data_IF_261744724458
#
_entry.id   IF_261744724458
#
_cell.length_a   1.000
_cell.length_b   1.000
_cell.length_c   1.000
_cell.angle_alpha   90.00
_cell.angle_beta   90.00
_cell.angle_gamma   90.00
#
_symmetry.space_group_name_H-M   'P 1'
#
loop_
_entity.id
_entity.type
_entity.pdbx_description
1 polymer ?
#
# COMPACT_ATOMS: atom_id res chain seq x y z
N UNK A 1 18.41 11.74 -11.81
CA UNK A 1 17.97 11.51 -10.47
C UNK A 1 16.77 11.01 -10.25
N UNK A 2 16.70 10.04 -9.47
CA UNK A 2 15.83 9.28 -9.37
C UNK A 2 15.45 8.73 -7.98
N UNK A 3 14.02 8.67 -8.31
CA UNK A 3 13.48 8.24 -6.70
C UNK A 3 13.42 6.46 -6.96
N UNK A 4 13.44 6.33 -6.10
CA UNK A 4 13.10 4.17 -6.10
C UNK A 4 12.21 4.06 -4.96
N UNK A 5 11.18 3.38 -5.42
CA UNK A 5 10.12 2.41 -4.69
C UNK A 5 10.66 1.09 -4.30
N UNK A 6 10.68 0.89 -3.06
CA UNK A 6 11.04 -0.24 -2.61
C UNK A 6 9.29 -1.08 -2.06
N UNK A 7 9.64 -2.29 -1.82
CA UNK A 7 8.37 -2.16 -0.75
C UNK A 7 9.01 -3.84 -0.22
N UNK A 8 8.26 -3.80 1.36
CA UNK A 8 8.92 -4.72 2.48
C UNK A 8 6.85 -5.37 2.52
N UNK A 9 7.14 -6.81 2.83
CA UNK A 9 6.40 -7.48 3.14
C UNK A 9 5.63 -7.63 4.51
N UNK A 10 4.57 -7.06 4.90
CA UNK A 10 3.82 -7.07 6.29
C UNK A 10 3.83 -8.83 6.67
N UNK A 11 4.04 -9.70 5.67
CA UNK A 11 3.69 -10.90 6.09
C UNK A 11 4.84 -11.99 7.06
N UNK A 12 6.15 -11.40 6.30
CA UNK A 12 7.31 -12.37 6.60
C UNK A 12 8.04 -11.56 7.94
N UNK A 13 7.50 -11.29 8.97
CA UNK A 13 8.48 -9.96 10.05
C UNK A 13 9.71 -11.37 10.58
N UNK A 14 9.52 -12.25 10.46
CA UNK A 14 10.77 -13.62 10.43
C UNK A 14 11.96 -13.70 9.41
N UNK A 15 11.26 -13.04 8.54
CA UNK A 15 12.67 -13.25 6.90
C UNK A 15 12.89 -12.09 6.53
N UNK A 16 13.98 -11.33 7.12
CA UNK A 16 13.68 -10.19 7.17
C UNK A 16 14.81 -9.65 5.36
N UNK A 17 14.61 -10.50 4.64
CA UNK A 17 15.21 -10.38 3.02
C UNK A 17 14.19 -10.05 2.17
N UNK A 18 12.97 -9.91 2.12
CA UNK A 18 11.88 -10.26 1.17
C UNK A 18 11.69 -8.74 0.84
N UNK A 19 12.26 -7.83 1.21
CA UNK A 19 12.59 -6.47 0.02
C UNK A 19 12.71 -6.26 -0.99
N UNK A 20 11.65 -6.13 -1.85
CA UNK A 20 12.05 -6.07 -3.29
C UNK A 20 11.96 -4.57 -4.13
N UNK A 21 12.80 -4.22 -5.15
CA UNK A 21 12.56 -2.77 -5.99
C UNK A 21 11.41 -3.17 -6.76
N UNK A 22 10.19 -2.26 -6.39
CA UNK A 22 9.14 -1.97 -7.68
C UNK A 22 9.86 -1.16 -8.90
N UNK A 23 10.15 -0.32 -8.65
CA UNK A 23 11.29 0.83 -9.79
C UNK A 23 11.73 2.08 -9.29
N UNK A 24 12.33 2.63 -10.96
CA UNK A 24 12.84 3.83 -10.33
C UNK A 24 11.91 4.68 -10.97
N UNK A 25 12.07 6.17 -11.07
CA UNK A 25 11.21 6.70 -11.28
C UNK A 25 11.49 8.06 -11.64
N UNK A 26 11.69 9.03 -12.59
CA UNK A 26 12.24 10.52 -12.66
C UNK A 26 11.69 11.46 -11.81
N UNK A 27 10.49 11.44 -10.84
CA UNK A 27 9.77 12.08 -10.20
C UNK A 27 8.87 11.65 -8.44
N UNK A 28 8.75 12.20 -7.94
CA UNK A 28 8.37 12.11 -6.58
C UNK A 28 7.30 11.32 -6.86
N UNK A 29 6.44 12.46 -7.74
CA UNK A 29 5.02 11.90 -8.18
C UNK A 29 5.06 10.71 -9.01
N UNK A 30 5.55 10.55 -9.68
CA UNK A 30 5.48 8.99 -10.42
C UNK A 30 5.58 8.03 -9.41
N UNK A 31 7.03 7.98 -8.55
CA UNK A 31 7.12 6.79 -7.34
C UNK A 31 5.99 6.99 -6.83
N UNK A 32 5.00 7.99 -6.24
CA UNK A 32 4.15 7.91 -5.14
C UNK A 32 2.36 7.20 -5.94
N UNK A 33 2.77 7.35 -7.38
CA UNK A 33 1.46 6.99 -8.09
C UNK A 33 1.40 5.49 -8.40
N UNK A 34 3.16 4.64 -8.54
CA UNK A 34 3.79 3.57 -8.89
C UNK A 34 3.11 3.16 -7.06
N UNK A 35 3.23 3.47 -6.29
CA UNK A 35 3.22 3.13 -4.48
C UNK A 35 1.42 2.86 -3.98
N UNK A 36 0.66 3.96 -4.56
CA UNK A 36 -0.39 4.28 -4.71
C UNK A 36 -1.28 2.95 -5.63
N UNK A 37 -0.60 2.62 -6.86
CA UNK A 37 -0.82 1.70 -7.31
C UNK A 37 -1.11 0.51 -7.40
N UNK A 38 -0.03 -0.16 -6.49
CA UNK A 38 0.24 -1.18 -6.23
C UNK A 38 -0.91 -1.77 -4.81
N UNK A 39 -1.02 -0.45 -3.64
CA UNK A 39 -2.14 -0.46 -3.01
C UNK A 39 -3.17 -0.36 -3.35
N UNK A 40 -3.60 0.20 -4.53
CA UNK A 40 -5.02 0.48 -4.99
C UNK A 40 -5.24 -1.56 -5.24
N UNK A 41 -4.54 -1.90 -6.07
CA UNK A 41 -4.44 -3.21 -6.90
C UNK A 41 -4.33 -4.27 -5.59
N UNK A 42 -3.48 -4.16 -4.49
CA UNK A 42 -3.89 -4.80 -3.57
C UNK A 42 -5.32 -5.04 -2.59
N UNK A 43 -6.04 -3.72 -2.44
CA UNK A 43 -7.17 -2.88 -1.47
C UNK A 43 -8.34 -3.95 -2.76
N UNK A 44 -8.19 -4.06 -4.47
CA UNK A 44 -8.91 -4.32 -5.49
C UNK A 44 -9.22 -5.91 -4.96
N UNK A 45 -8.31 -6.48 -5.15
CA UNK A 45 -7.71 -7.93 -5.46
C UNK A 45 -8.67 -8.49 -3.84
N UNK A 46 -8.26 -7.90 -2.48
CA UNK A 46 -8.28 -8.48 -1.05
C UNK A 46 -9.90 -8.02 -0.54
N UNK A 47 -10.85 -7.27 -1.33
CA UNK A 47 -11.93 -6.45 -0.90
C UNK A 47 -13.12 -7.61 -0.92
N UNK A 48 -14.09 -7.99 0.02
CA UNK A 48 -14.67 -8.76 -0.27
C UNK A 48 -16.18 -7.95 0.20
N UNK A 49 -17.38 -8.71 -0.84
CA UNK A 49 -18.69 -8.27 0.11
C UNK A 49 -19.18 -7.93 1.18
N UNK A 50 -19.66 -7.22 1.67
CA UNK A 50 -20.05 -7.30 3.15
C UNK A 50 -18.85 -7.33 4.20
N UNK A 51 -17.73 -7.50 3.89
CA UNK A 51 -16.95 -7.53 4.83
C UNK A 51 -16.09 -5.85 4.94
N UNK A 52 -16.31 -5.46 6.10
CA UNK A 52 -16.14 -3.94 6.15
C UNK A 52 -14.64 -3.63 5.93
N UNK A 53 -14.45 -2.78 5.84
CA UNK A 53 -13.36 -1.81 5.09
C UNK A 53 -12.15 -1.98 6.70
N UNK A 54 -12.28 -1.91 7.74
CA UNK A 54 -11.31 -1.90 8.89
C UNK A 54 -10.97 -3.31 9.36
N UNK A 55 -11.42 -4.51 8.41
CA UNK A 55 -11.02 -6.15 8.34
C UNK A 55 -10.18 -5.94 7.37
N UNK A 56 -10.55 -5.23 6.21
CA UNK A 56 -9.48 -5.26 5.03
C UNK A 56 -8.51 -4.42 5.51
N UNK A 57 -8.40 -3.53 6.20
CA UNK A 57 -7.13 -3.06 6.55
C UNK A 57 -6.76 -3.69 8.09
N UNK A 58 -6.73 -4.40 8.25
CA UNK A 58 -6.25 -5.53 9.47
C UNK A 58 -5.76 -6.62 8.52
N UNK A 59 -6.40 -6.97 7.57
CA UNK A 59 -5.62 -8.14 6.86
C UNK A 59 -4.34 -7.50 6.50
N UNK A 60 -4.60 -5.87 5.78
CA UNK A 60 -2.96 -5.43 5.07
C UNK A 60 -2.08 -5.40 6.05
N UNK A 61 -2.29 -5.19 7.25
CA UNK A 61 -1.54 -5.11 8.51
C UNK A 61 -0.90 -6.46 8.21
N UNK A 62 -0.97 -7.65 8.31
CA UNK A 62 -0.80 -9.12 8.38
C UNK A 62 -0.18 -9.60 7.50
N UNK A 63 -0.71 -9.04 6.10
CA UNK A 63 -0.33 -9.66 4.59
C UNK A 63 -0.15 -8.82 3.74
N UNK A 64 -0.18 -7.61 3.88
CA UNK A 64 0.08 -6.39 3.00
C UNK A 64 1.35 -6.08 2.17
N UNK A 65 1.58 -5.51 1.46
CA UNK A 65 2.56 -4.80 0.77
C UNK A 65 2.73 -3.23 1.25
N UNK A 66 3.70 -3.23 1.82
CA UNK A 66 4.34 -2.13 2.71
C UNK A 66 5.58 -1.05 1.58
N UNK A 67 4.82 -0.16 0.43
CA UNK A 67 6.06 0.25 -0.32
C UNK A 67 6.47 1.79 0.21
N UNK A 68 7.63 1.98 -0.34
CA UNK A 68 8.23 3.11 0.73
C UNK A 68 9.21 4.07 -0.64
N UNK A 69 9.41 4.90 -0.34
CA UNK A 69 9.88 5.74 -1.25
C UNK A 69 11.81 6.36 -0.90
N UNK A 70 12.81 6.25 -1.63
CA UNK A 70 13.91 6.41 -1.76
C UNK A 70 14.29 7.60 -2.29
N UNK A 71 14.62 8.46 -2.11
CA UNK A 71 14.97 9.71 -2.92
C UNK A 71 16.72 10.06 -3.42
N UNK A 72 16.80 10.70 -4.25
CA UNK A 72 18.04 10.51 -4.90
C UNK A 72 19.45 10.60 -4.47
N UNK A 73 19.27 10.99 -2.72
CA UNK A 73 20.12 11.05 -2.06
C UNK A 73 20.15 10.44 -1.01
N UNK A 74 19.30 9.49 -1.10
CA UNK A 74 19.38 8.08 0.05
C UNK A 74 18.18 8.76 0.94
N UNK A 75 17.74 10.50 1.15
CA UNK A 75 16.60 10.09 2.15
C UNK A 75 15.08 9.52 1.85
N UNK A 76 14.79 9.39 3.02
CA UNK A 76 13.39 8.62 2.85
C UNK A 76 12.35 9.69 2.96
N UNK A 77 11.85 9.38 1.63
CA UNK A 77 10.13 10.66 1.35
C UNK A 77 9.22 10.21 2.45
N UNK A 78 8.23 11.38 2.43
CA UNK A 78 7.49 11.47 3.72
C UNK A 78 6.19 10.79 2.57
N UNK A 79 5.57 9.14 2.83
CA UNK A 79 4.63 8.34 2.37
C UNK A 79 4.69 7.62 3.18
N UNK A 80 3.20 7.30 3.40
CA UNK A 80 3.03 6.09 4.77
C UNK A 80 1.90 5.36 3.93
N UNK A 81 1.91 4.29 3.75
CA UNK A 81 1.39 2.96 2.74
C UNK A 81 0.12 2.80 3.95
N UNK A 82 0.68 2.72 5.00
CA UNK A 82 -0.01 2.14 5.97
C UNK A 82 -1.29 3.29 6.28
N UNK A 83 -1.30 4.31 6.09
CA UNK A 83 -1.92 5.12 6.82
C UNK A 83 -2.77 5.60 5.33
N UNK A 84 -2.35 5.03 4.17
CA UNK A 84 -2.77 5.56 2.59
C UNK A 84 -3.99 4.44 2.95
N UNK A 85 -4.01 2.67 3.07
CA UNK A 85 -4.78 1.73 2.74
C UNK A 85 -5.89 2.27 4.04
N UNK A 86 -5.32 2.42 5.37
CA UNK A 86 -6.49 3.23 6.37
C UNK A 86 -7.10 3.51 5.97
N UNK A 87 -6.84 5.01 5.56
CA UNK A 87 -7.48 6.18 4.75
C UNK A 87 -8.74 5.65 3.47
N UNK A 88 -7.91 4.67 3.07
CA UNK A 88 -8.87 4.26 1.39
C UNK A 88 -9.81 3.66 2.28
N UNK A 89 -9.91 2.18 2.95
CA UNK A 89 -10.42 1.57 3.37
C UNK A 89 -11.68 1.83 4.29
N UNK A 90 -11.32 3.18 5.64
CA UNK A 90 -12.72 3.50 6.04
C UNK A 90 -13.23 3.87 5.58
N UNK A 91 -13.09 4.70 3.65
CA UNK A 91 -14.14 5.25 3.08
C UNK A 91 -14.76 4.30 2.27
N UNK A 92 -15.20 2.56 2.59
CA UNK A 92 -14.86 1.78 1.54
C UNK A 92 -16.61 1.39 2.00
N UNK A 93 -16.85 1.81 3.70
CA UNK A 93 -18.32 1.06 4.23
C UNK A 93 -18.68 2.29 5.58
N UNK A 94 -19.77 2.60 6.08
CA UNK A 94 -21.32 1.44 5.24
C UNK A 94 -22.06 2.37 4.60
N UNK A 95 -22.05 2.40 2.68
CA UNK A 95 -23.04 3.12 2.30
C UNK A 95 -22.98 1.92 0.57
N UNK A 96 -23.05 0.99 0.67
CA UNK A 96 -23.87 0.19 -0.53
C UNK A 96 -25.33 -0.51 0.30
N UNK A 97 -26.14 -0.36 -0.06
CA UNK A 97 -27.54 -1.01 0.46
C UNK A 97 -26.96 -1.97 -0.10
N UNK A 98 -27.54 -2.72 1.05
CA UNK A 98 -28.29 -4.40 0.45
C UNK A 98 -29.99 -3.56 -0.11
N UNK A 99 -29.74 -3.88 -1.41
CA UNK A 99 -31.43 -3.22 -2.08
C UNK A 99 -31.33 -4.96 -2.82
N UNK A 100 -32.14 -5.76 -1.77
CA UNK A 100 -32.57 -7.23 -2.76
C UNK A 100 -32.94 -6.98 -4.36
#
# INVERSE_FOLDING_TARGET
>A
MTYTVFVDDNFHFMDEDYRYKLGEFESIELAREAAVLLLDEWIESNRKPGKPGNDLFKEYCMFGEDPFIVGPDSGRVEFSARDYVRNRTERMWPNEDLTD
#
